data_IF_388886109864
#
_entry.id   IF_388886109864
#
_cell.length_a   1.000
_cell.length_b   1.000
_cell.length_c   1.000
_cell.angle_alpha   90.00
_cell.angle_beta   90.00
_cell.angle_gamma   90.00
#
_symmetry.space_group_name_H-M   'P 1'
#
loop_
_entity.id
_entity.type
_entity.pdbx_description
1 polymer ?
#
# COMPACT_ATOMS: atom_id res chain seq x y z
N UNK A 1 24.75 40.33 -38.09
CA UNK A 1 24.10 39.51 -38.82
C UNK A 1 24.04 38.15 -37.77
N UNK A 2 22.64 38.16 -37.02
CA UNK A 2 23.00 37.44 -35.81
C UNK A 2 22.28 35.78 -36.04
N UNK A 3 22.97 35.12 -34.83
CA UNK A 3 21.94 34.12 -35.13
C UNK A 3 21.73 33.73 -33.31
N UNK A 4 20.73 33.75 -33.16
CA UNK A 4 19.91 33.10 -31.87
C UNK A 4 20.08 32.36 -31.26
N UNK A 5 20.87 31.34 -30.47
CA UNK A 5 20.68 30.35 -29.91
C UNK A 5 19.58 30.36 -28.74
N UNK A 6 18.91 29.58 -29.34
CA UNK A 6 17.35 29.23 -28.17
C UNK A 6 18.53 28.02 -26.97
N UNK A 7 18.14 28.61 -25.81
CA UNK A 7 18.72 27.91 -25.12
C UNK A 7 17.13 27.34 -24.34
N UNK A 8 16.47 26.52 -24.44
CA UNK A 8 15.33 25.94 -23.81
C UNK A 8 16.01 25.00 -22.92
N UNK A 9 16.69 24.80 -22.55
CA UNK A 9 17.09 23.35 -21.76
C UNK A 9 17.19 23.22 -19.77
N UNK A 10 16.15 24.57 -19.31
CA UNK A 10 16.30 24.12 -17.93
C UNK A 10 14.80 24.29 -16.94
N UNK A 11 14.03 23.60 -17.71
CA UNK A 11 12.20 23.09 -17.77
C UNK A 11 12.41 21.84 -17.67
N UNK A 12 13.59 20.85 -18.23
CA UNK A 12 12.83 19.48 -17.93
C UNK A 12 13.12 18.64 -16.73
N UNK A 13 14.70 19.54 -16.01
CA UNK A 13 15.66 18.36 -15.51
C UNK A 13 14.92 19.00 -13.99
N UNK A 14 13.99 20.05 -13.98
CA UNK A 14 14.02 20.27 -12.18
C UNK A 14 12.61 18.96 -12.17
N UNK A 15 11.63 19.16 -12.93
CA UNK A 15 10.26 18.32 -13.22
C UNK A 15 10.92 16.95 -13.00
N UNK A 16 12.27 16.60 -13.88
CA UNK A 16 12.35 15.19 -13.59
C UNK A 16 12.63 15.06 -12.01
N UNK A 17 13.54 15.97 -11.34
CA UNK A 17 14.04 15.50 -9.74
C UNK A 17 12.91 15.78 -9.11
N UNK A 18 11.91 16.11 -8.92
CA UNK A 18 10.46 16.32 -8.08
C UNK A 18 9.99 15.16 -8.72
N UNK A 19 9.91 14.56 -9.79
CA UNK A 19 8.94 13.35 -9.82
C UNK A 19 9.90 11.83 -9.49
N UNK A 20 11.33 11.57 -9.84
CA UNK A 20 11.99 10.85 -9.16
C UNK A 20 12.24 11.18 -7.39
N UNK A 21 11.88 12.05 -6.71
CA UNK A 21 11.80 11.96 -5.45
C UNK A 21 10.36 11.35 -5.35
N UNK A 22 9.45 11.76 -5.85
CA UNK A 22 8.31 11.30 -5.21
C UNK A 22 7.88 9.72 -6.02
N UNK A 23 8.47 9.40 -7.12
CA UNK A 23 8.52 8.16 -7.47
C UNK A 23 9.19 7.19 -6.23
N UNK A 24 10.43 7.77 -5.65
CA UNK A 24 11.09 6.95 -4.69
C UNK A 24 10.17 7.02 -3.07
N UNK A 25 9.68 7.86 -2.85
CA UNK A 25 8.75 7.88 -1.81
C UNK A 25 7.70 6.54 -2.01
N UNK A 26 7.26 6.98 -2.95
CA UNK A 26 5.78 5.69 -3.34
C UNK A 26 6.82 4.64 -3.03
N UNK A 27 8.04 4.07 -3.89
CA UNK A 27 8.45 2.98 -4.02
C UNK A 27 8.77 2.46 -2.47
N UNK A 28 9.39 3.29 -1.96
CA UNK A 28 9.88 3.10 -0.26
C UNK A 28 8.34 2.31 0.37
N UNK A 29 7.12 3.13 0.12
CA UNK A 29 5.71 3.05 0.93
C UNK A 29 5.35 1.90 0.22
N UNK A 30 5.66 1.28 -0.91
CA UNK A 30 4.80 0.55 -1.55
C UNK A 30 6.10 -1.04 -0.86
N UNK A 31 7.03 -1.12 -0.29
CA UNK A 31 8.21 -1.82 -0.42
C UNK A 31 7.48 -2.05 0.97
N UNK A 32 7.42 -1.57 2.14
CA UNK A 32 6.55 -1.15 2.91
C UNK A 32 5.75 -2.16 3.45
N UNK A 33 4.83 -1.89 2.52
CA UNK A 33 3.46 -2.69 2.86
C UNK A 33 3.64 -3.80 2.86
N UNK A 34 4.39 -4.00 1.34
CA UNK A 34 4.33 -6.03 1.05
C UNK A 34 5.39 -6.74 2.01
N UNK A 35 6.46 -5.53 2.38
CA UNK A 35 6.46 -6.32 3.84
C UNK A 35 5.83 -6.73 5.23
N UNK A 36 5.17 -5.94 5.29
CA UNK A 36 3.90 -5.81 6.54
C UNK A 36 3.04 -6.99 6.20
N UNK A 37 2.55 -6.93 4.18
CA UNK A 37 1.54 -7.93 4.46
C UNK A 37 2.27 -9.40 4.13
N UNK A 38 3.44 -9.50 4.08
CA UNK A 38 4.02 -10.50 3.90
C UNK A 38 4.21 -11.12 5.60
N UNK A 39 3.97 -10.17 6.37
CA UNK A 39 4.03 -10.98 7.87
C UNK A 39 2.40 -10.57 7.94
N UNK A 40 1.62 -10.35 7.25
CA UNK A 40 -0.11 -10.67 7.81
C UNK A 40 -0.47 -12.09 8.13
N UNK A 41 -0.37 -12.77 8.73
CA UNK A 41 -1.32 -13.62 8.80
C UNK A 41 -2.92 -13.79 8.02
N UNK A 42 -2.52 -14.43 7.12
CA UNK A 42 -4.66 -14.16 6.33
C UNK A 42 -5.33 -15.68 6.91
N UNK A 43 -6.69 -15.34 7.29
CA UNK A 43 -7.36 -16.48 7.56
C UNK A 43 -9.10 -16.52 7.24
N UNK A 44 -9.25 -17.46 6.22
CA UNK A 44 -10.59 -17.61 5.81
C UNK A 44 -11.79 -18.53 6.58
N UNK A 45 -12.73 -18.09 7.29
CA UNK A 45 -13.93 -18.02 7.68
C UNK A 45 -14.69 -19.22 7.02
N UNK A 46 -14.70 -20.38 7.06
CA UNK A 46 -15.83 -20.99 6.22
C UNK A 46 -17.27 -21.51 6.94
N UNK A 47 -18.22 -21.61 6.63
CA UNK A 47 -19.87 -22.20 7.89
C UNK A 47 -20.83 -21.62 6.90
N UNK A 48 -21.86 -22.42 6.94
CA UNK A 48 -23.32 -21.75 7.23
C UNK A 48 -23.41 -20.19 7.62
N UNK A 49 -24.78 -19.40 6.84
CA UNK A 49 -24.80 -18.04 7.58
C UNK A 49 -25.12 -17.90 9.02
N UNK A 50 -25.43 -18.45 10.34
CA UNK A 50 -25.33 -18.66 11.18
C UNK A 50 -24.44 -19.11 12.17
N UNK A 51 -23.41 -19.48 11.87
CA UNK A 51 -22.01 -20.56 12.44
C UNK A 51 -21.46 -19.48 13.28
N UNK A 52 -21.84 -18.22 13.41
CA UNK A 52 -21.10 -17.30 14.56
C UNK A 52 -19.60 -16.44 13.99
N UNK A 53 -19.66 -16.49 12.48
CA UNK A 53 -18.03 -16.54 12.12
C UNK A 53 -18.31 -15.06 12.37
N UNK A 54 -18.87 -14.21 12.33
CA UNK A 54 -18.67 -12.58 12.67
C UNK A 54 -18.23 -12.80 14.07
N UNK A 55 -18.71 -13.37 15.09
CA UNK A 55 -18.47 -13.29 16.51
C UNK A 55 -17.01 -13.84 17.16
N UNK A 56 -16.57 -15.09 16.18
CA UNK A 56 -15.33 -15.20 16.16
C UNK A 56 -14.22 -13.82 15.62
N UNK A 57 -14.34 -12.96 14.75
CA UNK A 57 -13.15 -11.78 14.51
C UNK A 57 -13.87 -10.62 15.52
N UNK A 58 -14.93 -10.31 16.38
CA UNK A 58 -15.25 -9.21 16.79
C UNK A 58 -14.41 -9.99 18.76
N UNK A 59 -14.39 -11.12 18.83
CA UNK A 59 -13.35 -11.51 20.09
C UNK A 59 -11.79 -11.30 19.64
N UNK A 60 -11.76 -11.51 18.73
CA UNK A 60 -10.05 -11.29 18.03
C UNK A 60 -9.87 -10.02 18.65
N UNK A 61 -10.41 -8.99 17.86
CA UNK A 61 -10.51 -7.36 17.66
C UNK A 61 -10.19 -6.96 19.25
N UNK A 62 -11.24 -7.50 20.53
CA UNK A 62 -11.04 -7.13 21.82
C UNK A 62 -9.72 -8.28 22.23
N UNK A 63 -9.49 -9.27 22.70
CA UNK A 63 -8.45 -9.60 22.55
C UNK A 63 -6.77 -9.28 22.30
N UNK A 64 -7.13 -8.54 21.20
CA UNK A 64 -5.85 -7.02 20.86
C UNK A 64 -4.41 -7.79 20.87
N UNK A 65 -4.59 -8.82 20.54
CA UNK A 65 -2.68 -9.04 20.11
C UNK A 65 -2.52 -9.60 18.58
N UNK A 66 -3.34 -10.15 17.64
CA UNK A 66 -2.74 -10.22 16.70
C UNK A 66 -3.73 -9.75 15.56
N UNK A 67 -2.92 -8.65 14.90
CA UNK A 67 -3.07 -8.28 13.18
C UNK A 67 -3.85 -9.30 12.22
N UNK A 68 -4.72 -9.96 12.40
CA UNK A 68 -5.06 -11.11 11.32
C UNK A 68 -6.02 -10.77 10.61
N UNK A 69 -5.78 -10.42 9.31
CA UNK A 69 -6.78 -10.06 8.25
C UNK A 69 -7.64 -11.04 8.00
N UNK A 70 -9.11 -11.26 8.21
CA UNK A 70 -9.96 -12.35 8.18
C UNK A 70 -11.03 -11.98 7.20
N UNK A 71 -11.10 -12.77 6.18
CA UNK A 71 -11.88 -12.76 5.10
C UNK A 71 -13.13 -13.95 4.86
N UNK A 72 -14.23 -13.29 4.81
CA UNK A 72 -16.09 -13.96 5.11
C UNK A 72 -16.48 -14.53 3.43
N UNK A 73 -16.72 -15.82 3.11
CA UNK A 73 -17.04 -16.35 2.07
C UNK A 73 -18.32 -17.43 2.47
N UNK A 74 -19.57 -17.08 1.50
CA UNK A 74 -20.66 -17.56 1.80
C UNK A 74 -20.75 -19.09 1.01
#
# INVERSE_FOLDING_TARGET
>A
MGSSLCKTDKVSDVLSEDLKKRHKEIESELAREKLDDKRRIKILLLGASDSGKSTIVKQMRKVGHIRVAMSYQT
#
